data_IF_460362281231
#
_entry.id   IF_460362281231
#
_cell.length_a   1.000
_cell.length_b   1.000
_cell.length_c   1.000
_cell.angle_alpha   90.00
_cell.angle_beta   90.00
_cell.angle_gamma   90.00
#
_symmetry.space_group_name_H-M   'P 1'
#
loop_
_entity.id
_entity.type
_entity.pdbx_description
1 polymer ?
#
# COMPACT_ATOMS: atom_id res chain seq x y z
N UNK A 1 21.77 17.38 -15.99
CA UNK A 1 20.34 17.13 -15.55
C UNK A 1 19.90 16.61 -14.35
N UNK A 2 19.39 17.16 -13.10
CA UNK A 2 18.93 16.74 -11.52
C UNK A 2 17.96 15.45 -12.32
N UNK A 3 18.15 14.29 -11.94
CA UNK A 3 17.00 12.81 -11.99
C UNK A 3 16.21 13.59 -11.40
N UNK A 4 14.78 13.82 -12.02
CA UNK A 4 13.67 14.52 -11.54
C UNK A 4 12.94 13.18 -11.07
N UNK A 5 13.38 13.05 -9.45
CA UNK A 5 12.29 12.11 -8.95
C UNK A 5 11.14 11.63 -9.04
N UNK A 6 10.90 10.37 -10.03
CA UNK A 6 9.99 10.04 -10.47
C UNK A 6 8.82 9.47 -9.36
N UNK A 7 7.92 10.59 -9.49
CA UNK A 7 6.35 10.77 -8.62
C UNK A 7 5.58 10.03 -9.42
N UNK A 8 5.46 9.47 -10.80
CA UNK A 8 4.87 8.31 -11.18
C UNK A 8 5.05 6.96 -10.64
N UNK A 9 5.81 6.63 -10.29
CA UNK A 9 6.30 4.98 -9.82
C UNK A 9 5.71 4.94 -8.41
N UNK A 10 5.41 6.14 -7.50
CA UNK A 10 4.97 5.72 -6.34
C UNK A 10 3.19 5.71 -6.30
N UNK A 11 2.94 6.37 -7.66
CA UNK A 11 1.50 6.58 -8.09
C UNK A 11 0.99 4.98 -8.29
N UNK A 12 1.40 4.40 -9.23
CA UNK A 12 1.57 3.01 -9.83
C UNK A 12 1.43 2.34 -9.08
N UNK A 13 2.79 2.22 -7.66
CA UNK A 13 2.47 1.34 -6.68
C UNK A 13 1.54 1.36 -5.63
N UNK A 14 0.69 2.18 -5.49
CA UNK A 14 -0.20 2.67 -4.53
C UNK A 14 -1.44 2.28 -4.94
N UNK A 15 -1.67 2.35 -6.54
CA UNK A 15 -2.70 1.85 -6.97
C UNK A 15 -2.74 0.62 -7.15
N UNK A 16 -1.28 -0.43 -7.47
CA UNK A 16 -0.74 -1.55 -7.03
C UNK A 16 -1.30 -2.20 -5.46
N UNK A 17 -1.40 -1.23 -4.90
CA UNK A 17 -1.70 -1.75 -3.24
C UNK A 17 -2.78 -1.58 -2.97
N UNK A 18 -3.26 -0.48 -3.47
CA UNK A 18 -4.83 -0.68 -3.30
C UNK A 18 -5.59 -2.07 -3.94
N UNK A 19 -4.97 -2.22 -5.10
CA UNK A 19 -5.97 -3.65 -5.80
C UNK A 19 -5.42 -4.79 -4.97
N UNK A 20 -4.09 -4.60 -4.54
CA UNK A 20 -3.63 -6.41 -4.05
C UNK A 20 -4.22 -6.26 -2.58
N UNK A 21 -4.87 -5.37 -1.73
CA UNK A 21 -5.79 -4.72 0.02
C UNK A 21 -7.12 -4.94 -0.38
N UNK A 22 -7.78 -4.88 -1.71
CA UNK A 22 -9.11 -5.34 -1.92
C UNK A 22 -9.08 -6.91 -1.90
N UNK A 23 -8.46 -7.37 -2.63
CA UNK A 23 -7.97 -8.67 -2.91
C UNK A 23 -8.07 -9.74 -2.03
N UNK A 24 -7.20 -9.34 -1.54
CA UNK A 24 -6.51 -9.84 0.13
C UNK A 24 -7.53 -9.71 1.23
N UNK A 25 -8.48 -8.47 0.90
CA UNK A 25 -9.48 -8.33 1.83
C UNK A 25 -11.03 -9.28 1.33
N UNK A 26 -10.91 -9.68 0.55
CA UNK A 26 -11.77 -10.56 -0.09
C UNK A 26 -11.60 -12.16 -0.05
N UNK A 27 -10.69 -12.51 0.26
CA UNK A 27 -9.51 -13.80 0.62
C UNK A 27 -10.22 -13.51 2.36
N UNK A 28 -9.64 -12.94 2.94
CA UNK A 28 -9.93 -12.63 4.19
C UNK A 28 -11.12 -12.62 4.96
N UNK A 29 -12.39 -12.68 4.02
CA UNK A 29 -13.88 -13.57 4.33
C UNK A 29 -14.26 -14.67 4.68
N UNK A 30 -12.90 -15.67 3.78
CA UNK A 30 -13.27 -16.47 3.98
C UNK A 30 -12.45 -17.29 5.32
N UNK A 31 -11.98 -16.37 6.05
CA UNK A 31 -11.22 -16.62 7.37
C UNK A 31 -11.26 -16.13 8.08
N UNK A 32 -11.93 -14.89 8.54
CA UNK A 32 -12.61 -14.06 9.36
C UNK A 32 -14.44 -13.45 9.33
N UNK A 33 -15.46 -13.58 10.35
CA UNK A 33 -16.02 -13.08 10.36
C UNK A 33 -16.50 -12.00 11.18
N UNK A 34 -17.58 -11.38 10.90
CA UNK A 34 -18.50 -10.33 12.21
C UNK A 34 -17.16 -9.04 12.35
N UNK A 35 -17.00 -8.51 13.41
CA UNK A 35 -16.24 -7.66 14.01
C UNK A 35 -14.92 -7.27 13.63
N UNK A 36 -14.18 -8.60 13.50
CA UNK A 36 -13.03 -8.68 13.07
C UNK A 36 -12.33 -8.94 11.36
N UNK A 37 -13.50 -8.88 10.61
CA UNK A 37 -13.49 -8.80 9.08
C UNK A 37 -13.25 -6.79 8.77
N UNK A 38 -14.54 -6.75 9.83
CA UNK A 38 -14.62 -5.26 9.45
C UNK A 38 -13.29 -4.62 9.89
N UNK A 39 -12.68 -4.85 11.12
CA UNK A 39 -11.36 -4.28 11.54
C UNK A 39 -10.80 -4.16 10.63
N UNK A 40 -10.12 -5.17 10.06
CA UNK A 40 -9.39 -5.52 8.63
C UNK A 40 -9.47 -5.14 7.39
N UNK A 41 -10.71 -4.89 6.99
CA UNK A 41 -11.35 -3.83 6.03
C UNK A 41 -10.87 -2.42 6.45
N UNK A 42 -11.34 -1.71 7.25
CA UNK A 42 -11.34 -0.31 7.86
C UNK A 42 -9.92 0.18 8.05
N UNK A 43 -9.18 -0.44 8.85
CA UNK A 43 -8.02 -0.37 9.75
C UNK A 43 -7.43 -0.71 9.28
N UNK A 44 -7.21 -2.35 9.32
CA UNK A 44 -5.11 -3.00 9.07
C UNK A 44 -4.84 -3.07 7.89
N UNK A 45 -6.15 -3.07 6.55
CA UNK A 45 -5.55 -3.41 5.39
C UNK A 45 -5.27 -1.56 4.55
N UNK A 46 -6.39 -0.78 4.89
CA UNK A 46 -5.81 0.51 5.00
C UNK A 46 -4.36 1.10 5.37
N UNK A 47 -4.10 0.68 6.74
CA UNK A 47 -3.03 1.36 7.24
C UNK A 47 -1.72 0.75 6.49
N UNK A 48 -1.88 -0.84 6.60
CA UNK A 48 -0.69 -1.56 5.51
C UNK A 48 -0.42 -0.93 4.07
N UNK A 49 -1.53 -0.51 3.96
CA UNK A 49 -0.97 0.12 2.33
C UNK A 49 -0.72 1.31 2.55
N UNK A 50 -0.48 1.96 3.40
CA UNK A 50 -0.61 3.51 3.61
C UNK A 50 1.30 3.46 4.37
N UNK A 51 1.54 2.80 5.22
CA UNK A 51 2.86 2.08 5.61
C UNK A 51 3.79 1.51 4.65
N UNK A 52 3.10 0.44 4.09
CA UNK A 52 4.13 0.42 2.67
C UNK A 52 4.72 1.19 1.70
N UNK A 53 3.33 1.97 1.21
CA UNK A 53 3.65 3.02 0.10
C UNK A 53 4.83 4.23 0.95
N UNK A 54 4.48 4.16 1.99
CA UNK A 54 5.97 5.38 2.72
C UNK A 54 7.34 4.51 2.93
N UNK A 55 7.26 2.89 3.28
CA UNK A 55 8.43 2.97 3.31
C UNK A 55 8.98 2.49 1.93
N UNK A 56 8.29 2.40 0.79
CA UNK A 56 8.73 2.43 -0.84
C UNK A 56 8.83 3.67 -1.10
N UNK A 57 8.36 4.92 -1.26
CA UNK A 57 8.78 5.75 -1.47
C UNK A 57 9.86 6.55 -0.08
N UNK A 58 10.42 6.37 1.05
CA UNK A 58 11.40 6.37 1.33
C UNK A 58 12.64 5.65 0.56
N UNK A 59 12.16 4.35 0.47
CA UNK A 59 13.80 3.79 -0.32
C UNK A 59 13.95 4.01 -2.00
N UNK A 60 12.84 4.73 -2.56
CA UNK A 60 12.63 5.01 -3.87
C UNK A 60 13.86 6.56 -3.82
N UNK A 61 13.24 7.16 -2.40
CA UNK A 61 13.79 8.66 -2.41
C UNK A 61 15.49 8.40 -2.04
N UNK A 62 16.13 7.54 -1.64
CA UNK A 62 17.46 7.15 -0.81
C UNK A 62 18.27 6.72 -1.86
N UNK A 63 17.60 6.02 -2.66
CA UNK A 63 18.35 5.32 -4.24
C UNK A 63 18.58 7.10 -5.69
N UNK A 64 17.34 7.59 -5.72
CA UNK A 64 17.06 8.91 -6.22
C UNK A 64 18.03 10.03 -5.83
N UNK A 65 17.63 10.56 -4.50
CA UNK A 65 18.67 11.62 -4.08
C UNK A 65 19.78 11.72 -3.14
N UNK A 66 20.70 10.62 -3.46
CA UNK A 66 21.87 10.33 -2.48
C UNK A 66 22.43 11.25 -2.72
#
# INVERSE_FOLDING_TARGET
MNPQYPLWIEKVIFLVLIGLSVYGGMLLQDYLSGALLWISWLCIMPIAVLVITEGIGRTVQSVYLK
#
